data_IF_188673244287
#
_entry.id   IF_188673244287
#
_cell.length_a   1.000
_cell.length_b   1.000
_cell.length_c   1.000
_cell.angle_alpha   90.00
_cell.angle_beta   90.00
_cell.angle_gamma   90.00
#
_symmetry.space_group_name_H-M   'P 1'
#
loop_
_entity.id
_entity.type
_entity.pdbx_description
1 polymer ?
#
# COMPACT_ATOMS: atom_id res chain seq x y z
N UNK A 1 -22.94 -3.18 -18.70
CA UNK A 1 -21.99 -2.46 -17.41
C UNK A 1 -20.75 -2.78 -18.21
N UNK A 2 -19.51 -2.42 -17.84
CA UNK A 2 -18.50 -3.36 -18.24
C UNK A 2 -17.93 -3.98 -17.44
N UNK A 3 -17.09 -4.95 -17.46
CA UNK A 3 -16.49 -6.25 -16.03
C UNK A 3 -16.04 -5.53 -15.11
N UNK A 4 -15.15 -4.13 -15.56
CA UNK A 4 -14.37 -3.24 -14.70
C UNK A 4 -15.26 -2.34 -13.67
N UNK A 5 -16.58 -1.61 -13.89
CA UNK A 5 -17.06 -0.79 -13.31
C UNK A 5 -17.83 -1.57 -12.42
N UNK A 6 -18.45 -2.75 -12.43
CA UNK A 6 -18.95 -3.84 -11.14
C UNK A 6 -18.01 -3.92 -10.65
N UNK A 7 -17.10 -4.42 -10.76
CA UNK A 7 -15.32 -4.67 -9.78
C UNK A 7 -15.47 -3.84 -8.74
N UNK A 8 -15.64 -2.58 -9.65
CA UNK A 8 -15.27 -0.96 -9.02
C UNK A 8 -16.42 -0.39 -8.06
N UNK A 9 -17.60 -0.91 -8.28
CA UNK A 9 -18.60 -0.87 -7.46
C UNK A 9 -18.93 -1.64 -6.09
N UNK A 10 -18.32 -3.04 -6.75
CA UNK A 10 -18.58 -3.92 -5.26
C UNK A 10 -17.33 -3.68 -4.54
N UNK A 11 -16.24 -3.00 -4.85
CA UNK A 11 -15.29 -2.99 -4.27
C UNK A 11 -15.22 -1.14 -3.23
N UNK A 12 -16.37 -0.30 -4.12
CA UNK A 12 -16.63 0.49 -3.08
C UNK A 12 -17.80 0.42 -1.79
N UNK A 13 -18.66 -0.42 -2.11
CA UNK A 13 -19.31 -0.93 -0.97
C UNK A 13 -18.91 -2.01 -0.14
N UNK A 14 -17.67 -2.46 -0.35
CA UNK A 14 -17.07 -2.93 0.52
C UNK A 14 -16.33 -2.33 1.58
N UNK A 15 -15.22 -1.46 0.96
CA UNK A 15 -14.76 -0.58 1.26
C UNK A 15 -15.36 0.41 2.30
N UNK A 16 -16.80 0.88 2.33
CA UNK A 16 -17.86 1.54 2.43
C UNK A 16 -18.15 0.84 3.85
N UNK A 17 -18.75 -0.12 3.86
CA UNK A 17 -18.84 -1.22 4.84
C UNK A 17 -17.87 -1.75 5.66
N UNK A 18 -16.19 -1.89 5.47
CA UNK A 18 -15.42 -2.20 5.65
C UNK A 18 -14.66 -3.73 5.94
N UNK A 19 -15.64 -4.36 5.08
CA UNK A 19 -15.71 -5.82 4.47
C UNK A 19 -14.10 -6.25 4.46
N UNK A 20 -13.37 -5.91 5.00
CA UNK A 20 -11.72 -6.58 4.12
C UNK A 20 -11.63 -7.93 3.90
N UNK A 21 -12.82 -8.75 4.48
CA UNK A 21 -12.35 -10.04 4.55
C UNK A 21 -13.36 -11.02 2.59
N UNK A 22 -14.37 -9.72 2.90
CA UNK A 22 -14.85 -9.78 1.70
C UNK A 22 -13.77 -9.79 0.34
N UNK A 23 -12.96 -8.19 0.57
CA UNK A 23 -12.34 -7.63 -0.65
C UNK A 23 -10.97 -8.55 -0.95
N UNK A 24 -10.63 -9.60 0.64
CA UNK A 24 -9.25 -10.60 0.39
C UNK A 24 -9.77 -11.89 -0.55
N UNK A 25 -11.17 -12.16 -0.56
CA UNK A 25 -11.54 -13.37 -1.01
C UNK A 25 -12.18 -13.01 -2.34
N UNK A 26 -12.58 -11.86 -2.59
CA UNK A 26 -12.23 -11.37 -3.99
C UNK A 26 -11.24 -10.86 -4.94
N UNK A 27 -9.94 -10.98 -4.20
CA UNK A 27 -9.05 -10.17 -5.03
C UNK A 27 -8.38 -12.20 -5.63
N UNK A 28 -8.39 -13.45 -4.35
CA UNK A 28 -8.31 -14.28 -4.70
C UNK A 28 -8.93 -15.15 -5.95
N UNK A 29 -10.25 -15.18 -6.62
CA UNK A 29 -10.59 -15.00 -8.00
C UNK A 29 -10.95 -14.22 -8.51
N UNK A 30 -10.63 -13.15 -8.81
CA UNK A 30 -10.64 -11.72 -9.49
C UNK A 30 -9.38 -10.89 -9.87
N UNK A 31 -8.82 -10.65 -10.95
CA UNK A 31 -8.00 -10.34 -11.39
C UNK A 31 -8.13 -8.52 -11.47
N UNK A 32 -7.12 -8.04 -11.00
CA UNK A 32 -7.04 -6.72 -11.11
C UNK A 32 -7.75 -5.86 -10.19
N UNK A 33 -7.22 -6.46 -8.75
CA UNK A 33 -8.26 -5.86 -7.57
C UNK A 33 -7.22 -4.93 -6.78
N UNK A 34 -5.86 -4.65 -6.65
CA UNK A 34 -4.93 -4.40 -6.19
C UNK A 34 -4.91 -3.34 -7.23
N UNK A 35 -5.23 -3.12 -8.02
CA UNK A 35 -5.02 -2.07 -9.56
C UNK A 35 -6.00 -1.16 -9.31
N UNK A 36 -7.06 -1.76 -9.26
CA UNK A 36 -8.34 -0.91 -8.69
C UNK A 36 -8.49 -0.22 -7.55
N UNK A 37 -8.19 -1.25 -6.74
CA UNK A 37 -7.59 -0.32 -4.99
C UNK A 37 -6.68 0.79 -5.21
N UNK A 38 -5.79 0.38 -5.78
CA UNK A 38 -4.84 1.76 -5.84
C UNK A 38 -5.43 3.07 -6.64
N UNK A 39 -6.30 2.68 -7.41
CA UNK A 39 -7.12 4.10 -8.25
C UNK A 39 -7.86 4.34 -7.31
N UNK A 40 -8.31 3.99 -5.84
CA UNK A 40 -9.46 4.48 -4.85
C UNK A 40 -8.57 5.01 -3.99
N UNK A 41 -6.87 4.92 -3.89
CA UNK A 41 -6.29 5.82 -2.79
C UNK A 41 -6.45 7.09 -3.22
N UNK A 42 -6.52 7.99 -3.86
CA UNK A 42 -6.46 9.00 -4.38
C UNK A 42 -6.78 10.39 -3.54
N UNK A 43 -8.14 10.21 -2.98
CA UNK A 43 -8.82 11.36 -1.74
C UNK A 43 -8.17 10.81 -0.24
N UNK A 44 -6.96 10.94 -0.05
CA UNK A 44 -6.45 10.89 1.40
C UNK A 44 -7.90 11.43 2.64
N UNK A 45 -8.63 11.88 2.50
CA UNK A 45 -9.82 12.59 2.85
C UNK A 45 -10.85 11.29 3.38
N UNK A 46 -10.84 11.06 2.62
CA UNK A 46 -11.88 9.85 2.97
C UNK A 46 -11.31 8.63 3.79
N UNK A 47 -12.20 7.75 4.30
CA UNK A 47 -12.05 6.55 5.16
C UNK A 47 -11.43 5.53 4.24
N UNK A 48 -12.45 5.26 2.96
CA UNK A 48 -12.32 4.05 2.13
C UNK A 48 -11.29 4.05 1.52
N UNK A 49 -10.12 5.28 1.08
CA UNK A 49 -8.95 4.96 0.75
C UNK A 49 -7.55 4.31 1.73
N UNK A 50 -7.75 4.45 3.19
CA UNK A 50 -6.83 4.70 4.13
C UNK A 50 -7.24 3.18 4.11
N UNK A 51 -8.66 2.52 4.19
CA UNK A 51 -8.93 1.04 3.94
C UNK A 51 -8.78 0.11 2.88
N UNK A 52 -8.83 0.86 1.63
CA UNK A 52 -8.13 0.60 0.46
C UNK A 52 -6.32 0.32 0.18
N UNK A 53 -5.51 0.70 1.16
CA UNK A 53 -4.44 0.76 1.82
C UNK A 53 -4.09 -0.43 2.36
N UNK A 54 -4.70 -0.43 3.50
CA UNK A 54 -4.97 -1.86 4.47
C UNK A 54 -5.19 -2.97 3.60
N UNK A 55 -6.17 -3.10 2.59
CA UNK A 55 -6.77 -4.10 1.98
C UNK A 55 -5.38 -4.83 0.71
N UNK A 56 -4.86 -3.57 0.62
CA UNK A 56 -3.84 -4.33 -0.70
C UNK A 56 -2.52 -4.73 0.51
N UNK A 57 -2.13 -4.24 1.57
CA UNK A 57 -1.40 -5.01 2.27
C UNK A 57 -2.03 -6.75 3.13
N UNK A 58 -3.49 -6.47 2.86
CA UNK A 58 -4.20 -7.84 3.57
C UNK A 58 -4.27 -8.73 2.07
N UNK A 59 -4.16 -8.63 0.80
CA UNK A 59 -4.14 -9.45 -0.23
C UNK A 59 -2.72 -9.72 -0.15
N UNK A 60 -1.69 -8.84 -0.39
CA UNK A 60 -0.49 -9.35 -0.56
C UNK A 60 0.13 -10.05 0.44
N UNK A 61 -0.32 -10.50 1.65
CA UNK A 61 -0.18 -11.10 2.41
C UNK A 61 -0.68 -12.31 2.17
N UNK A 62 -1.26 -13.17 1.30
CA UNK A 62 -2.03 -14.36 0.90
C UNK A 62 -1.72 -14.50 -0.67
N UNK A 63 -0.24 -13.70 -1.20
CA UNK A 63 0.19 -13.67 -2.23
C UNK A 63 1.70 -14.15 -2.31
N UNK A 64 1.84 -14.78 -3.93
CA UNK A 64 3.30 -15.06 -4.16
C UNK A 64 4.45 -14.35 -3.94
N UNK A 65 5.19 -14.39 -3.79
CA UNK A 65 6.33 -13.27 -3.16
C UNK A 65 7.09 -13.02 -4.69
N UNK A 66 6.63 -13.58 -5.52
CA UNK A 66 6.86 -12.62 -6.92
C UNK A 66 5.69 -11.99 -7.53
N UNK A 67 4.19 -11.70 -7.27
CA UNK A 67 3.94 -10.74 -7.74
C UNK A 67 3.90 -9.87 -6.53
N UNK A 68 3.49 -9.91 -5.21
CA UNK A 68 4.12 -8.83 -3.99
C UNK A 68 5.79 -7.84 -4.55
N UNK A 69 6.55 -8.72 -4.88
CA UNK A 69 7.43 -8.07 -5.46
C UNK A 69 7.54 -6.91 -6.43
N UNK A 70 6.46 -7.40 -7.46
CA UNK A 70 6.16 -6.89 -8.85
C UNK A 70 5.12 -5.46 -8.51
N UNK A 71 4.62 -5.75 -7.13
CA UNK A 71 3.22 -5.08 -6.82
C UNK A 71 4.39 -3.53 -6.55
N UNK A 72 5.51 -4.21 -5.22
CA UNK A 72 6.29 -3.03 -4.95
C UNK A 72 7.31 -2.31 -5.95
N UNK A 73 7.66 -3.15 -6.64
CA UNK A 73 8.43 -2.48 -8.00
C UNK A 73 8.08 -1.33 -8.42
N UNK A 74 6.47 -1.86 -9.21
CA UNK A 74 5.40 -0.70 -9.40
C UNK A 74 5.49 0.73 -8.63
N UNK A 75 5.40 0.57 -6.94
CA UNK A 75 4.88 1.48 -6.25
C UNK A 75 6.11 1.98 -6.39
N UNK A 76 7.22 1.56 -6.21
CA UNK A 76 8.96 2.43 -6.30
C UNK A 76 8.58 3.26 -7.41
N UNK A 77 8.91 2.63 -8.60
CA UNK A 77 8.19 3.26 -10.01
C UNK A 77 7.36 4.66 -9.60
N UNK A 78 6.29 4.57 -9.48
CA UNK A 78 5.37 5.83 -9.27
C UNK A 78 5.98 7.12 -8.35
N UNK A 79 7.01 6.42 -7.25
CA UNK A 79 7.25 7.41 -6.72
C UNK A 79 8.74 8.38 -7.30
N UNK A 80 9.04 7.72 -8.62
CA UNK A 80 10.11 8.50 -9.03
C UNK A 80 9.60 9.74 -9.92
N UNK A 81 10.27 10.69 -9.64
CA UNK A 81 10.26 12.23 -10.06
C UNK A 81 9.80 11.95 -11.53
N UNK A 82 10.33 10.93 -12.87
CA UNK A 82 10.29 10.81 -14.30
C UNK A 82 8.88 9.63 -14.33
N UNK A 83 8.32 9.51 -13.14
CA UNK A 83 6.48 9.07 -13.68
C UNK A 83 5.64 9.74 -13.75
N UNK A 84 5.95 11.22 -13.61
CA UNK A 84 4.29 12.39 -14.28
C UNK A 84 3.25 12.15 -13.39
N UNK A 85 3.42 10.89 -12.53
CA UNK A 85 2.39 10.15 -11.59
C UNK A 85 2.01 11.10 -10.15
N UNK A 86 1.21 11.45 -10.13
CA UNK A 86 1.28 12.13 -8.32
C UNK A 86 1.41 11.05 -7.42
N UNK A 87 2.41 10.67 -6.51
CA UNK A 87 2.87 9.55 -5.83
C UNK A 87 2.41 9.49 -4.50
N UNK A 88 0.48 10.14 -4.53
CA UNK A 88 0.62 10.54 -3.00
C UNK A 88 0.17 9.05 -2.04
N UNK A 89 -0.27 8.32 -2.21
CA UNK A 89 -0.41 7.02 -1.79
C UNK A 89 0.99 5.87 -1.91
N UNK A 90 1.26 6.35 -2.77
CA UNK A 90 2.36 4.99 -3.28
C UNK A 90 3.03 4.77 -1.83
N UNK A 91 3.72 5.43 -1.10
CA UNK A 91 4.53 5.34 0.61
C UNK A 91 4.10 4.50 1.66
N UNK A 92 2.17 5.19 1.28
CA UNK A 92 1.90 4.82 2.14
C UNK A 92 1.32 3.06 2.27
N UNK A 93 1.03 2.67 0.83
CA UNK A 93 0.49 1.39 0.08
C UNK A 93 1.91 0.56 0.27
N UNK A 94 2.95 0.92 -0.01
CA UNK A 94 4.28 0.22 0.06
C UNK A 94 4.38 -0.17 1.64
N UNK A 95 4.53 0.93 2.56
CA UNK A 95 4.25 0.82 3.92
C UNK A 95 3.21 -0.42 4.53
N UNK A 96 1.81 -0.33 4.03
CA UNK A 96 1.14 -1.33 4.19
C UNK A 96 0.97 -2.87 3.91
N UNK A 97 1.89 -2.89 2.61
CA UNK A 97 2.71 -4.36 2.07
C UNK A 97 4.04 -4.81 3.04
N UNK A 98 4.54 -4.22 3.49
CA UNK A 98 5.82 -4.38 4.17
C UNK A 98 5.72 -4.74 5.44
N UNK A 99 4.17 -4.04 6.26
CA UNK A 99 4.17 -4.41 7.52
C UNK A 99 3.78 -5.84 7.42
N UNK A 100 2.94 -6.64 6.35
CA UNK A 100 2.68 -7.74 6.59
C UNK A 100 3.65 -9.15 5.73
N UNK A 101 4.51 -8.14 5.00
CA UNK A 101 5.38 -8.94 4.24
C UNK A 101 6.74 -8.63 3.93
N UNK A 102 7.23 -8.13 5.94
CA UNK A 102 8.49 -7.80 5.94
C UNK A 102 9.40 -8.34 5.54
N UNK A 103 9.75 -10.00 5.84
CA UNK A 103 10.98 -10.45 6.08
C UNK A 103 11.86 -10.74 4.53
N UNK A 104 11.07 -11.08 3.38
CA UNK A 104 11.55 -10.95 2.00
C UNK A 104 11.78 -9.51 1.31
N UNK A 105 11.33 -8.62 2.13
CA UNK A 105 11.63 -7.45 1.64
C UNK A 105 12.12 -6.23 2.78
N UNK A 106 12.72 -6.25 3.27
CA UNK A 106 13.96 -5.56 4.16
C UNK A 106 14.69 -5.04 3.41
N UNK A 107 15.31 -5.17 2.27
CA UNK A 107 15.80 -4.24 1.26
C UNK A 107 14.76 -2.94 1.15
N UNK A 108 13.74 -3.39 1.01
CA UNK A 108 12.29 -1.97 0.89
C UNK A 108 12.52 -1.03 1.65
N UNK A 109 12.72 -1.31 3.12
CA UNK A 109 12.08 -0.76 4.46
C UNK A 109 13.17 0.71 4.53
N UNK A 110 14.23 0.87 4.17
CA UNK A 110 14.98 2.23 4.09
C UNK A 110 15.07 2.95 3.07
N UNK A 111 14.39 2.65 1.86
CA UNK A 111 14.04 3.06 0.73
C UNK A 111 12.93 3.97 1.53
N UNK A 112 12.28 3.22 1.84
CA UNK A 112 10.54 4.11 2.10
C UNK A 112 10.82 4.88 3.08
N UNK A 113 11.47 4.56 4.01
CA UNK A 113 12.21 5.51 5.05
C UNK A 113 12.41 7.12 4.82
N UNK A 114 13.29 6.82 3.82
CA UNK A 114 14.64 7.87 2.82
C UNK A 114 13.37 8.71 2.41
N UNK A 115 12.14 8.57 2.07
CA UNK A 115 10.94 9.63 1.56
C UNK A 115 10.94 10.59 2.32
N UNK A 116 11.19 10.23 3.72
CA UNK A 116 10.83 10.92 4.41
C UNK A 116 11.50 12.59 4.42
N UNK A 117 12.79 12.71 3.56
CA UNK A 117 13.24 14.01 3.16
C UNK A 117 12.26 14.24 2.17
N UNK A 118 11.59 14.03 1.27
CA UNK A 118 10.50 14.94 0.25
C UNK A 118 9.52 14.87 1.19
N UNK A 119 9.24 16.84 0.44
CA UNK A 119 8.12 17.01 1.50
C UNK A 119 6.55 16.58 1.77
N UNK A 120 6.40 16.33 0.58
CA UNK A 120 5.48 15.86 -0.42
C UNK A 120 5.39 14.43 -0.21
N UNK A 121 6.46 13.03 0.27
CA UNK A 121 6.22 12.06 0.57
C UNK A 121 5.88 11.99 2.73
N UNK A 122 6.45 12.74 2.57
CA UNK A 122 7.38 12.80 4.54
C UNK A 122 5.97 12.16 5.44
N UNK A 123 4.70 12.60 5.23
CA UNK A 123 3.86 12.07 5.71
C UNK A 123 3.22 10.33 5.75
N UNK A 124 3.78 10.34 4.59
CA UNK A 124 3.47 8.78 3.99
C UNK A 124 4.35 7.72 4.60
N UNK A 125 5.46 8.02 4.66
CA UNK A 125 6.55 7.62 5.15
C UNK A 125 6.86 7.56 6.76
N UNK A 126 6.29 8.46 7.08
CA UNK A 126 6.07 7.98 8.58
C UNK A 126 5.26 7.55 9.16
N UNK A 127 4.18 7.20 8.21
CA UNK A 127 2.83 6.54 8.42
C UNK A 127 3.76 5.14 8.04
N UNK A 128 4.18 4.80 7.16
CA UNK A 128 4.87 3.83 6.85
C UNK A 128 5.79 3.15 7.60
N UNK A 129 7.03 4.17 8.30
CA UNK A 129 7.54 3.65 9.65
C UNK A 129 6.78 3.16 10.62
N UNK A 130 5.67 4.18 11.35
CA UNK A 130 4.93 3.68 11.86
C UNK A 130 4.19 2.34 12.05
N UNK A 131 4.01 2.11 10.56
CA UNK A 131 3.19 0.64 10.96
C UNK A 131 3.99 -0.13 11.04
N UNK A 132 5.33 -0.01 10.14
CA UNK A 132 6.13 -1.33 10.08
C UNK A 132 6.64 -1.70 11.63
N UNK A 133 6.81 -0.29 12.00
CA UNK A 133 6.92 -0.11 13.83
C UNK A 133 6.11 -1.23 14.80
N UNK A 134 4.82 -1.44 14.23
CA UNK A 134 3.63 -1.56 15.12
C UNK A 134 4.02 -3.55 14.95
N UNK A 135 4.45 -3.76 14.19
CA UNK A 135 5.09 -5.36 13.87
C UNK A 135 6.16 -5.86 14.36
N UNK A 136 7.45 -5.26 13.89
CA UNK A 136 8.74 -4.98 13.82
C UNK A 136 9.23 -3.69 14.22
N UNK A 137 9.79 -3.44 15.67
CA UNK A 137 9.60 -2.39 16.10
C UNK A 137 11.84 -2.30 15.92
N UNK A 138 12.28 -3.20 15.34
CA UNK A 138 13.59 -3.78 15.44
C UNK A 138 14.20 -3.22 13.98
N UNK A 139 13.38 -2.81 12.89
CA UNK A 139 13.46 -2.78 11.24
C UNK A 139 13.14 -1.51 10.93
N UNK A 140 13.02 -0.56 12.19
CA UNK A 140 12.71 0.99 12.14
C UNK A 140 13.07 1.61 13.46
N UNK A 141 14.11 1.13 14.13
CA UNK A 141 14.41 1.86 15.25
C UNK A 141 15.67 2.83 15.05
N UNK A 142 16.47 2.34 14.05
CA UNK A 142 17.79 3.06 13.69
C UNK A 142 17.52 4.21 13.03
N UNK A 143 16.02 4.50 12.46
CA UNK A 143 15.78 5.90 11.78
C UNK A 143 14.53 6.30 13.02
N UNK A 144 14.42 6.12 14.00
CA UNK A 144 13.20 7.10 15.08
C UNK A 144 14.58 8.35 16.02
N UNK A 145 16.36 7.71 15.79
CA UNK A 145 16.74 8.52 16.62
C UNK A 145 17.92 9.43 16.00
N UNK A 146 17.51 9.47 14.81
CA UNK A 146 18.45 10.40 14.10
C UNK A 146 17.44 11.71 13.53
N UNK A 147 17.57 12.85 14.59
CA UNK A 147 16.93 13.83 14.96
C UNK A 147 17.94 14.83 15.50
#
# INVERSE_FOLDING_TARGET
>A
MGKLSVLKDDLEGMLASGDMEGIVSKAGHERGVIRTLIGMTYDKQRASSWRAMDAIGRITANEKPEKVRNTLERLLWMMREESGTNPWSAVEIVGEVLTRNHEPYKDIIPIVINFAEEPIMRAGSMRAMYRIGTVRPDLVREFACTG
#
